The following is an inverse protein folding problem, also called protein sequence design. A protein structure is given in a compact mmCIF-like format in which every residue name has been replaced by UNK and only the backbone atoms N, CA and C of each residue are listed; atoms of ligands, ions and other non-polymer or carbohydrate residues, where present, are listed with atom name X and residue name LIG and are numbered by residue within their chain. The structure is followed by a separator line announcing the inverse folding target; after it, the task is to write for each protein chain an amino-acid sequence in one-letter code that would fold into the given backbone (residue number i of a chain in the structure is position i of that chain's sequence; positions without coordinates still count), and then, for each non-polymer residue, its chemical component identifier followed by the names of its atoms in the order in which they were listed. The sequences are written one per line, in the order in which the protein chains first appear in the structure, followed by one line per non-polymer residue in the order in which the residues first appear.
data_IF_449598254290
#
_entry.id   IF_449598254290
#
_cell.length_a   1.000
_cell.length_b   1.000
_cell.length_c   1.000
_cell.angle_alpha   90.00
_cell.angle_beta   90.00
_cell.angle_gamma   90.00
#
_symmetry.space_group_name_H-M   'P 1'
#
loop_
_entity.id
_entity.type
_entity.pdbx_description
1 polymer ?
#
# COMPACT_ATOMS: atom_id res chain seq x y z
N UNK A 1 -12.81 7.26 -10.63
CA UNK A 1 -13.86 6.87 -9.82
C UNK A 1 -14.27 7.17 -8.44
N UNK A 2 -15.19 6.58 -7.98
CA UNK A 2 -15.26 6.43 -6.51
C UNK A 2 -14.07 5.60 -5.88
N UNK A 3 -13.79 6.09 -4.20
CA UNK A 3 -12.88 5.02 -3.56
C UNK A 3 -13.42 3.86 -3.42
N UNK A 4 -14.35 3.10 -3.70
CA UNK A 4 -14.92 1.85 -3.03
C UNK A 4 -14.31 1.12 -4.37
N UNK A 5 -14.46 1.78 -5.75
CA UNK A 5 -14.09 1.35 -7.05
C UNK A 5 -12.34 0.87 -7.33
N UNK A 6 -12.19 1.96 -6.63
CA UNK A 6 -10.29 2.25 -6.59
C UNK A 6 -9.71 0.94 -5.50
N UNK A 7 -10.73 1.02 -4.21
CA UNK A 7 -10.09 -0.03 -3.42
C UNK A 7 -10.55 -1.31 -3.83
N UNK A 8 -11.37 -1.87 -4.80
CA UNK A 8 -11.84 -2.89 -5.30
C UNK A 8 -10.70 -3.84 -5.88
N UNK A 9 -10.42 -2.82 -7.06
CA UNK A 9 -9.25 -2.75 -8.07
C UNK A 9 -7.67 -3.20 -7.26
N UNK A 10 -7.54 -2.57 -6.12
CA UNK A 10 -6.07 -2.55 -4.93
C UNK A 10 -6.55 -3.99 -4.66
N UNK A 11 -7.60 -4.18 -3.78
CA UNK A 11 -7.55 -5.57 -3.12
C UNK A 11 -7.47 -6.81 -4.18
N UNK A 12 -8.00 -6.66 -5.40
CA UNK A 12 -8.20 -7.74 -6.35
C UNK A 12 -6.47 -8.02 -6.71
N UNK A 13 -5.09 -6.42 -6.76
CA UNK A 13 -4.03 -7.09 -7.33
C UNK A 13 -3.41 -7.45 -6.01
N UNK A 14 -3.79 -7.08 -4.72
CA UNK A 14 -2.95 -7.74 -3.22
C UNK A 14 -3.71 -9.04 -3.30
N UNK A 15 -4.86 -9.44 -3.64
CA UNK A 15 -5.13 -10.65 -3.09
C UNK A 15 -4.09 -11.92 -4.11
N UNK A 16 -3.73 -11.47 -5.14
CA UNK A 16 -3.00 -11.91 -5.73
C UNK A 16 -0.84 -11.94 -5.68
N UNK A 17 -0.98 -11.06 -4.57
CA UNK A 17 0.91 -10.33 -4.42
C UNK A 17 1.12 -12.01 -4.20
N UNK A 18 2.15 -12.30 -4.59
CA UNK A 18 3.21 -13.31 -3.70
C UNK A 18 4.25 -12.80 -2.66
N UNK A 19 3.62 -12.81 -1.17
CA UNK A 19 4.05 -12.25 -0.34
C UNK A 19 5.37 -13.47 0.31
N UNK A 20 5.69 -14.73 -0.40
CA UNK A 20 6.79 -15.66 0.20
C UNK A 20 7.50 -14.84 0.56
N UNK A 21 8.31 -13.91 -0.01
CA UNK A 21 9.85 -13.42 0.56
C UNK A 21 9.58 -12.57 1.35
N UNK A 22 8.49 -12.06 2.05
CA UNK A 22 8.47 -11.50 3.35
C UNK A 22 8.14 -12.42 4.35
N UNK A 23 9.07 -12.72 5.50
CA UNK A 23 9.26 -13.45 6.75
C UNK A 23 8.59 -12.77 7.52
N UNK A 24 8.56 -11.34 7.50
CA UNK A 24 8.01 -10.13 9.09
C UNK A 24 6.57 -10.13 8.81
N UNK A 25 6.04 -9.75 10.29
CA UNK A 25 4.51 -9.52 10.31
C UNK A 25 4.77 -7.40 9.59
N UNK A 26 3.72 -7.27 8.98
CA UNK A 26 4.16 -5.87 8.81
C UNK A 26 2.46 -5.08 8.52
N UNK A 27 2.40 -3.76 8.64
CA UNK A 27 1.14 -3.42 8.86
C UNK A 27 1.44 -1.97 8.20
N UNK A 28 0.57 -1.57 6.69
CA UNK A 28 0.62 -0.32 6.17
C UNK A 28 -0.53 0.30 6.18
N UNK A 29 -0.67 1.36 6.66
CA UNK A 29 -2.19 2.49 5.92
C UNK A 29 -2.44 2.94 4.80
N UNK A 30 -3.06 3.01 4.03
CA UNK A 30 -2.64 3.79 2.52
C UNK A 30 -3.93 5.20 2.83
N UNK A 31 -3.07 6.07 2.47
CA UNK A 31 -3.76 7.52 2.60
C UNK A 31 -3.80 8.07 0.92
N UNK A 32 -5.11 7.76 0.93
CA UNK A 32 -5.58 8.26 -0.88
C UNK A 32 -5.99 9.48 -0.67
N UNK A 33 -5.57 10.38 -1.82
CA UNK A 33 -5.71 11.66 -1.73
C UNK A 33 -6.67 11.82 -3.50
N UNK A 34 -6.95 13.27 -3.17
CA UNK A 34 -7.42 13.63 -4.51
C UNK A 34 -9.02 12.86 -4.91
N UNK A 35 -9.36 12.71 -5.58
CA UNK A 35 -11.13 11.86 -6.33
C UNK A 35 -11.38 11.08 -5.26
N UNK A 36 -10.69 10.06 -5.34
CA UNK A 36 -10.46 8.84 -4.94
C UNK A 36 -10.17 8.90 -3.47
N UNK A 37 -10.60 10.07 -2.78
CA UNK A 37 -9.97 10.18 -1.51
C UNK A 37 -10.45 8.88 -0.24
N UNK A 38 -9.89 8.26 0.54
CA UNK A 38 -10.48 7.43 1.12
C UNK A 38 -8.80 6.72 2.16
N UNK A 39 -9.01 5.59 3.16
CA UNK A 39 -8.35 5.04 3.59
C UNK A 39 -8.64 3.47 3.79
N UNK A 40 -7.20 2.80 3.76
CA UNK A 40 -7.16 1.87 3.86
C UNK A 40 -6.29 1.18 4.58
N UNK A 41 -6.01 -0.18 4.62
CA UNK A 41 -4.69 -0.97 5.65
C UNK A 41 -4.37 -2.19 4.50
N UNK A 42 -3.56 -2.59 4.95
CA UNK A 42 -2.41 -3.82 4.07
C UNK A 42 -1.81 -4.40 5.12
N UNK A 43 -2.13 -5.65 5.99
CA UNK A 43 -1.29 -6.15 7.22
C UNK A 43 -1.01 -7.89 6.19
N UNK A 44 0.84 -8.06 6.61
CA UNK A 44 0.17 -9.05 6.64
C UNK A 44 0.72 -9.49 7.46
N UNK A 45 0.43 -10.85 8.18
CA UNK A 45 0.62 -11.63 10.08
C UNK A 45 0.55 -13.06 9.46
N UNK A 46 1.53 -13.64 10.10
CA UNK A 46 1.89 -14.87 10.34
C UNK A 46 1.44 -15.39 8.96
N UNK A 47 1.98 -14.90 7.77
CA UNK A 47 2.06 -15.12 6.12
C UNK A 47 0.89 -15.01 5.98
N UNK A 48 -0.60 -14.35 6.27
CA UNK A 48 -1.56 -14.25 5.59
C UNK A 48 -1.53 -12.70 5.19
N UNK A 49 -2.25 -12.18 4.25
CA UNK A 49 -2.41 -11.07 3.97
C UNK A 49 -4.14 -10.25 4.34
N UNK A 50 -4.17 -9.55 4.60
CA UNK A 50 -5.64 -8.93 5.05
C UNK A 50 -5.65 -7.33 4.23
N UNK A 51 -6.63 -6.65 3.57
CA UNK A 51 -6.77 -5.44 3.36
C UNK A 51 -8.13 -5.60 3.08
N UNK A 52 -8.58 -3.99 3.94
CA UNK A 52 -9.43 -3.94 4.39
C UNK A 52 -9.73 -2.37 4.53
N UNK A 53 -10.61 -1.90 3.72
CA UNK A 53 -10.96 -0.10 3.32
C UNK A 53 -11.74 0.55 5.02
N UNK A 54 -10.50 0.28 5.83
CA UNK A 54 -10.89 1.59 7.30
C UNK A 54 -9.55 1.55 8.23
N UNK A 55 -9.49 2.80 8.68
CA UNK A 55 -8.37 2.96 9.71
C UNK A 55 -8.05 1.99 10.77
N UNK A 56 -6.65 1.78 10.57
CA UNK A 56 -5.88 0.95 11.34
C UNK A 56 -4.89 1.59 11.89
N UNK A 57 -5.10 1.87 13.50
CA UNK A 57 -3.92 2.22 14.12
C UNK A 57 -2.97 1.64 14.49
N UNK A 58 -2.66 0.07 14.54
CA UNK A 58 -1.38 -0.18 15.04
C UNK A 58 -0.97 -0.90 13.50
N UNK A 59 -0.47 0.51 12.79
CA UNK A 59 0.33 0.39 11.93
C UNK A 59 1.75 0.80 12.06
N UNK A 60 2.67 -0.40 10.91
CA UNK A 60 3.69 0.34 10.90
C UNK A 60 4.27 1.44 10.28
N UNK A 61 3.77 1.93 9.20
CA UNK A 61 3.96 2.98 8.16
C UNK A 61 2.60 3.25 7.79
N UNK A 62 2.01 5.13 7.48
CA UNK A 62 1.29 5.38 7.04
C UNK A 62 1.80 5.70 5.66
N UNK A 63 1.27 5.39 4.40
CA UNK A 63 1.81 6.03 2.93
C UNK A 63 0.47 6.94 2.72
N UNK A 64 0.91 8.34 2.42
CA UNK A 64 0.05 8.90 1.53
C UNK A 64 0.37 9.51 0.25
N UNK A 65 -0.69 9.22 -0.66
CA UNK A 65 -0.19 8.85 -2.09
C UNK A 65 -1.88 9.21 -2.89
N UNK A 66 -1.45 9.93 -4.19
CA UNK A 66 -3.01 9.54 -4.70
C UNK A 66 -3.19 8.69 -5.81
N UNK A 67 -4.12 8.10 -5.77
CA UNK A 67 -4.86 7.03 -6.61
C UNK A 67 -4.23 6.30 -8.02
N UNK A 68 -3.60 7.17 -9.18
CA UNK A 68 -2.67 6.96 -9.94
C UNK A 68 -1.17 6.83 -9.28
N UNK A 69 -0.97 7.13 -8.30
CA UNK A 69 0.50 6.94 -8.24
C UNK A 69 0.52 5.43 -7.44
N UNK A 70 -0.62 5.16 -6.44
CA UNK A 70 -0.76 3.84 -5.93
C UNK A 70 -1.06 2.74 -7.15
N UNK A 71 -1.75 2.90 -8.51
CA UNK A 71 -1.74 1.76 -9.48
C UNK A 71 -0.68 2.04 -9.99
N UNK A 72 0.24 2.87 -10.18
CA UNK A 72 1.66 2.34 -11.08
C UNK A 72 2.60 1.88 -10.45
N UNK A 73 2.39 1.94 -8.98
CA UNK A 73 3.31 1.27 -8.23
C UNK A 73 2.98 -0.49 -8.21
N UNK A 74 1.56 -0.81 -7.98
CA UNK A 74 0.96 -1.91 -8.31
C UNK A 74 1.00 -2.72 -9.35
N UNK A 75 1.03 -1.91 -10.71
CA UNK A 75 1.13 -2.48 -11.74
C UNK A 75 2.87 -2.38 -12.46
N UNK A 76 3.72 -2.32 -11.39
CA UNK A 76 5.28 -2.13 -12.03
C UNK A 76 5.34 -0.96 -12.54
N UNK A 77 4.69 0.04 -13.03
CA UNK A 77 5.31 1.11 -13.71
C UNK A 77 5.95 2.62 -13.16
N UNK A 78 5.82 2.01 -11.84
CA UNK A 78 7.04 2.91 -11.06
C UNK A 78 7.35 2.10 -9.84
N UNK A 79 8.35 1.85 -9.52
CA UNK A 79 8.89 1.68 -8.56
C UNK A 79 9.15 2.65 -7.23
N UNK A 80 8.66 1.90 -5.95
CA UNK A 80 7.87 2.79 -4.75
C UNK A 80 9.34 3.38 -3.87
N UNK A 81 10.42 2.96 -4.60
CA UNK A 81 11.83 4.54 -3.99
C UNK A 81 11.82 5.35 -4.65
N UNK A 82 11.49 5.06 -5.82
CA UNK A 82 11.36 6.08 -6.80
C UNK A 82 10.00 6.96 -6.43
N UNK A 83 9.55 6.46 -6.36
CA UNK A 83 8.23 7.37 -6.13
C UNK A 83 8.34 8.00 -4.91
N UNK A 84 8.96 7.78 -3.37
CA UNK A 84 8.85 8.67 -2.39
C UNK A 84 10.13 9.59 -2.66
N UNK A 85 11.24 9.25 -3.57
CA UNK A 85 12.49 10.25 -3.99
C UNK A 85 12.12 11.46 -4.65
N UNK A 86 11.02 11.26 -5.57
CA UNK A 86 10.00 12.16 -6.16
C UNK A 86 8.78 12.83 -5.89
N UNK A 87 8.70 12.24 -4.10
CA UNK A 87 8.10 13.22 -3.38
C UNK A 87 6.51 12.74 -4.09
N UNK A 88 5.63 11.67 -4.75
CA UNK A 88 4.72 10.85 -4.83
C UNK A 88 4.47 10.24 -3.99
N UNK A 89 4.97 9.97 -2.89
CA UNK A 89 4.31 9.45 -1.77
C UNK A 89 5.16 9.90 -0.71
N UNK A 90 4.17 10.12 0.34
CA UNK A 90 4.49 10.50 1.45
C UNK A 90 4.84 9.15 2.65
N UNK A 91 5.88 8.94 3.14
CA UNK A 91 5.76 7.79 4.37
C UNK A 91 5.84 8.58 5.82
N UNK A 92 4.76 8.38 6.51
CA UNK A 92 5.21 8.34 7.91
C UNK A 92 5.18 7.01 8.75
N UNK A 93 6.14 7.14 9.91
CA UNK A 93 6.46 6.08 10.72
C UNK A 93 7.42 5.11 10.45
N UNK A 94 7.25 3.89 10.51
CA UNK A 94 9.19 3.13 10.26
C UNK A 94 9.28 2.99 8.72
N UNK A 95 10.49 3.39 8.13
CA UNK A 95 10.72 3.56 6.58
C UNK A 95 11.61 2.28 6.28
N UNK A 96 11.99 1.69 7.41
CA UNK A 96 12.43 0.18 6.92
C UNK A 96 11.73 -0.60 6.86
N UNK A 97 10.11 -0.69 7.46
CA UNK A 97 9.47 -1.11 6.61
C UNK A 97 8.36 -1.19 6.28
N UNK A 98 8.63 0.72 5.42
CA UNK A 98 7.91 0.80 4.18
C UNK A 98 8.70 0.27 2.80
N UNK A 99 9.92 -0.09 2.98
CA UNK A 99 10.09 -0.80 2.21
C UNK A 99 10.03 -1.82 1.63
N UNK A 100 9.28 -2.77 2.45
CA UNK A 100 8.66 -4.50 2.03
C UNK A 100 7.58 -3.86 0.99
N UNK A 101 7.21 -2.38 0.84
CA UNK A 101 5.98 -2.01 -0.07
C UNK A 101 6.51 -2.62 -1.34
N UNK A 102 7.62 -2.79 -1.76
CA UNK A 102 8.46 -3.14 -2.86
C UNK A 102 7.81 -4.37 -3.13
N UNK A 103 7.69 -5.44 -2.21
CA UNK A 103 8.07 -6.91 -2.24
C UNK A 103 6.51 -6.97 -2.26
N UNK A 104 5.66 -6.55 -1.19
CA UNK A 104 4.30 -6.68 -1.95
C UNK A 104 3.30 -6.37 -2.72
N UNK A 105 4.20 -5.10 -3.75
CA UNK A 105 3.30 -5.14 -4.99
C UNK A 105 4.49 -5.82 -6.21
N UNK A 106 5.11 -6.14 -5.99
CA UNK A 106 5.51 -7.11 -6.92
C UNK A 106 4.59 -7.73 -8.19
#
# INVERSE_FOLDING_TARGET
MTFSEFFALVKEKLSQADVSAIHEDVAFQFDITGQEAGTFYVELKGGKLSVEPYDYHDRDARITCSADTLMKIATGKLDPVAAFTLRKIKVDGKIEKALLLKQLMK
#
